data_IF_163069346505
#
_entry.id   IF_163069346505
#
_cell.length_a   1.000
_cell.length_b   1.000
_cell.length_c   1.000
_cell.angle_alpha   90.00
_cell.angle_beta   90.00
_cell.angle_gamma   90.00
#
_symmetry.space_group_name_H-M   'P 1'
#
loop_
_entity.id
_entity.type
_entity.pdbx_description
1 polymer ?
#
# COMPACT_ATOMS: atom_id res chain seq x y z
N UNK A 1 8.25 -15.03 34.01
CA UNK A 1 7.82 -14.32 33.12
C UNK A 1 6.23 -13.09 33.45
N UNK A 2 7.29 -11.85 33.79
CA UNK A 2 6.41 -10.80 34.82
C UNK A 2 5.36 -10.15 33.17
N UNK A 3 3.98 -10.31 32.98
CA UNK A 3 3.02 -9.87 32.56
C UNK A 3 2.99 -8.56 32.84
N UNK A 4 3.63 -7.84 34.41
CA UNK A 4 3.03 -6.68 34.75
C UNK A 4 3.99 -5.71 34.23
N UNK A 5 4.78 -5.73 33.31
CA UNK A 5 5.63 -4.53 32.50
C UNK A 5 5.11 -3.98 31.08
N UNK A 6 3.80 -4.34 30.65
CA UNK A 6 3.79 -3.66 29.26
C UNK A 6 3.69 -2.63 28.66
N UNK A 7 2.51 -1.55 30.31
CA UNK A 7 2.55 -0.28 29.58
C UNK A 7 3.88 0.69 28.89
N UNK A 8 4.69 0.22 29.62
CA UNK A 8 6.58 0.41 29.21
C UNK A 8 6.62 0.66 27.98
N UNK A 9 6.92 -0.63 27.24
CA UNK A 9 7.30 -0.63 26.33
C UNK A 9 6.87 -0.20 25.19
N UNK A 10 5.37 -0.05 25.17
CA UNK A 10 4.49 -0.03 24.09
C UNK A 10 4.82 1.24 23.42
N UNK A 11 4.84 2.01 24.68
CA UNK A 11 4.75 3.77 24.61
C UNK A 11 6.67 4.04 24.02
N UNK A 12 7.66 3.22 24.37
CA UNK A 12 9.00 3.27 24.12
C UNK A 12 8.86 2.77 22.47
N UNK A 13 8.62 1.90 22.14
CA UNK A 13 8.10 1.41 20.67
C UNK A 13 7.57 2.39 20.04
N UNK A 14 6.55 2.70 20.25
CA UNK A 14 5.56 3.92 19.44
C UNK A 14 6.33 5.10 19.03
N UNK A 15 7.30 5.78 20.10
CA UNK A 15 8.25 6.98 20.07
C UNK A 15 9.27 6.38 19.10
N UNK A 16 9.83 5.38 18.85
CA UNK A 16 10.39 5.05 18.04
C UNK A 16 10.08 4.67 16.70
N UNK A 17 8.60 4.50 16.37
CA UNK A 17 8.10 4.29 15.07
C UNK A 17 7.68 5.55 14.91
N UNK A 18 7.95 6.72 15.30
CA UNK A 18 7.53 8.19 15.41
C UNK A 18 8.68 8.90 14.66
N UNK A 19 10.15 8.20 15.26
CA UNK A 19 10.98 8.79 14.64
C UNK A 19 11.28 8.57 13.32
N UNK A 20 11.31 7.10 13.17
CA UNK A 20 11.18 6.36 11.87
C UNK A 20 10.49 7.31 10.56
N UNK A 21 8.88 7.32 10.69
CA UNK A 21 7.76 8.27 10.04
C UNK A 21 8.43 9.61 9.70
N UNK A 22 9.18 10.48 10.63
CA UNK A 22 9.95 11.41 10.50
C UNK A 22 10.88 11.91 9.75
N UNK A 23 11.87 10.61 9.85
CA UNK A 23 12.89 9.93 8.69
C UNK A 23 12.86 9.73 7.79
N UNK A 24 11.67 9.27 7.25
CA UNK A 24 11.18 9.04 5.71
C UNK A 24 10.57 10.30 4.75
N UNK A 25 11.13 10.28 4.15
CA UNK A 25 11.24 11.65 3.05
C UNK A 25 9.61 11.44 2.55
N UNK A 26 8.66 12.56 2.68
CA UNK A 26 7.40 12.52 2.61
C UNK A 26 7.90 12.49 0.40
N UNK A 27 6.73 11.96 0.04
CA UNK A 27 6.74 11.84 -1.54
C UNK A 27 6.38 13.13 -2.03
N UNK A 28 7.13 13.99 -2.94
CA UNK A 28 6.54 14.89 -3.41
C UNK A 28 5.43 14.81 -4.44
N UNK A 29 4.90 15.95 -5.02
CA UNK A 29 3.56 15.90 -5.68
C UNK A 29 3.38 15.29 -7.12
N UNK A 30 4.74 15.55 -7.67
CA UNK A 30 5.49 14.95 -8.94
C UNK A 30 5.70 13.33 -9.02
N UNK A 31 6.95 13.60 -7.63
CA UNK A 31 6.85 11.84 -7.60
C UNK A 31 5.43 10.83 -7.25
N UNK A 32 4.74 11.28 -6.54
CA UNK A 32 3.52 10.92 -6.67
C UNK A 32 2.66 10.17 -7.44
N UNK A 33 2.31 11.46 -8.26
CA UNK A 33 1.41 11.98 -9.86
C UNK A 33 2.30 10.74 -10.62
N UNK A 34 3.61 10.65 -10.83
CA UNK A 34 4.44 9.62 -11.13
C UNK A 34 3.86 8.06 -11.52
N UNK A 35 4.06 8.13 -9.51
CA UNK A 35 3.59 6.23 -9.63
C UNK A 35 2.62 6.31 -9.48
N UNK A 36 1.46 6.76 -9.36
CA UNK A 36 -0.11 6.79 -9.71
C UNK A 36 -0.44 6.47 -11.45
N UNK A 37 -0.31 7.51 -11.82
CA UNK A 37 -0.11 7.63 -13.11
C UNK A 37 0.09 5.70 -13.94
N UNK A 38 1.90 5.53 -13.37
CA UNK A 38 2.31 4.22 -13.69
C UNK A 38 1.43 3.10 -13.56
N UNK A 39 1.21 2.83 -12.37
CA UNK A 39 0.29 1.85 -11.43
C UNK A 39 -1.29 1.86 -12.03
N UNK A 40 -1.77 3.23 -12.14
CA UNK A 40 -3.09 3.56 -12.59
C UNK A 40 -3.12 2.58 -13.91
N UNK A 41 -2.18 3.03 -14.87
CA UNK A 41 -1.77 2.51 -16.28
C UNK A 41 -1.81 0.82 -16.33
N UNK A 42 -1.03 0.28 -15.37
CA UNK A 42 -1.04 -1.25 -15.17
C UNK A 42 -2.57 -1.78 -14.67
N UNK A 43 -2.93 -1.37 -13.87
CA UNK A 43 -4.12 -1.66 -12.99
C UNK A 43 -5.23 -2.15 -14.07
N UNK A 44 -5.46 -0.77 -15.18
CA UNK A 44 -6.44 -0.98 -16.28
C UNK A 44 -5.87 -1.99 -16.99
N UNK A 45 -5.11 -2.27 -17.65
CA UNK A 45 -4.31 -3.16 -18.73
C UNK A 45 -4.73 -4.50 -18.00
N UNK A 46 -3.82 -4.82 -16.62
CA UNK A 46 -4.65 -6.05 -15.33
C UNK A 46 -5.93 -6.54 -15.75
N UNK A 47 -6.91 -5.15 -15.29
CA UNK A 47 -8.03 -5.51 -14.78
C UNK A 47 -8.77 -5.53 -16.50
N UNK A 48 -8.34 -4.74 -17.24
CA UNK A 48 -8.63 -4.90 -18.81
C UNK A 48 -8.76 -6.38 -19.13
N UNK A 49 -7.33 -7.36 -18.93
CA UNK A 49 -7.18 -8.59 -19.60
C UNK A 49 -8.32 -9.63 -19.10
N UNK A 50 -8.31 -9.46 -17.31
CA UNK A 50 -9.32 -10.08 -17.06
C UNK A 50 -10.68 -9.82 -17.61
N UNK A 51 -11.15 -9.08 -17.75
CA UNK A 51 -12.80 -8.18 -18.23
C UNK A 51 -12.96 -8.85 -19.42
N UNK A 52 -12.10 -9.18 -20.53
CA UNK A 52 -11.96 -9.77 -21.65
C UNK A 52 -12.21 -11.30 -21.28
N UNK A 53 -11.27 -11.71 -20.66
CA UNK A 53 -11.88 -13.53 -20.36
C UNK A 53 -13.11 -13.75 -20.26
N UNK A 54 -13.15 -13.15 -18.40
CA UNK A 54 -15.08 -12.90 -18.43
C UNK A 54 -15.65 -12.79 -19.23
N UNK A 55 -15.49 -11.87 -20.25
CA UNK A 55 -16.61 -11.12 -21.52
C UNK A 55 -16.70 -12.07 -22.52
N UNK A 56 -15.39 -12.66 -23.01
CA UNK A 56 -15.76 -14.11 -24.14
C UNK A 56 -16.24 -15.51 -23.32
N UNK A 57 -15.97 -15.83 -21.43
CA UNK A 57 -16.84 -16.62 -21.45
C UNK A 57 -18.05 -16.38 -21.29
N UNK A 58 -18.90 -15.42 -21.26
CA UNK A 58 -20.21 -15.28 -20.72
C UNK A 58 -20.99 -15.39 -22.01
N UNK A 59 -20.17 -14.77 -23.35
CA UNK A 59 -20.75 -14.84 -25.24
C UNK A 59 -20.55 -16.20 -25.15
N UNK A 60 -19.45 -16.98 -25.38
CA UNK A 60 -19.61 -18.34 -25.37
C UNK A 60 -20.41 -19.56 -24.89
N UNK A 61 -20.59 -19.14 -23.60
CA UNK A 61 -21.25 -20.27 -22.81
C UNK A 61 -22.59 -19.81 -22.46
#
# INVERSE_FOLDING_TARGET
MDVASWPGRIKIYLLECRRVLKITKKPTTEEFKTIVKVSGLGILLIGFVGFLIVMVKELLL
#
